data_IF_034955885765
#
_entry.id   IF_034955885765
#
_cell.length_a   1.000
_cell.length_b   1.000
_cell.length_c   1.000
_cell.angle_alpha   90.00
_cell.angle_beta   90.00
_cell.angle_gamma   90.00
#
_symmetry.space_group_name_H-M   'P 1'
#
loop_
_entity.id
_entity.type
_entity.pdbx_description
1 polymer ?
#
# COMPACT_ATOMS: atom_id res chain seq x y z
N UNK A 1 35.05 9.85 10.57
CA UNK A 1 34.72 7.74 10.79
C UNK A 1 35.56 8.03 12.15
N UNK A 2 36.47 8.58 12.64
CA UNK A 2 37.20 9.13 13.67
C UNK A 2 36.37 9.75 14.65
N UNK A 3 35.05 9.42 14.98
CA UNK A 3 34.42 10.24 15.82
C UNK A 3 33.79 8.87 17.02
N UNK A 4 33.33 9.73 18.26
CA UNK A 4 33.14 8.92 19.33
C UNK A 4 31.68 8.24 19.19
N UNK A 5 30.85 8.24 19.65
CA UNK A 5 29.47 7.32 19.63
C UNK A 5 29.23 8.57 20.60
N UNK A 6 29.36 9.28 21.40
CA UNK A 6 28.51 10.13 22.27
C UNK A 6 28.81 11.81 21.45
N UNK A 7 29.72 11.30 20.22
CA UNK A 7 29.87 12.74 19.86
C UNK A 7 28.68 12.75 18.56
N UNK A 8 28.85 11.73 17.85
CA UNK A 8 28.03 11.26 17.13
C UNK A 8 26.39 11.75 17.42
N UNK A 9 26.25 11.26 18.98
CA UNK A 9 24.65 11.32 19.05
C UNK A 9 24.48 12.84 19.65
N UNK A 10 25.80 13.81 19.15
CA UNK A 10 25.44 14.85 19.00
C UNK A 10 26.32 16.03 20.64
N UNK A 11 26.91 15.16 21.51
CA UNK A 11 27.42 15.55 22.59
C UNK A 11 28.81 16.15 22.24
N UNK A 12 29.66 16.67 23.16
CA UNK A 12 30.88 17.38 23.40
C UNK A 12 32.41 16.83 23.16
N UNK A 13 33.21 17.09 22.72
CA UNK A 13 34.39 16.32 22.30
C UNK A 13 35.15 16.43 24.45
N UNK A 14 34.92 15.60 24.75
CA UNK A 14 35.96 15.08 25.73
C UNK A 14 36.95 14.19 25.73
N UNK A 15 37.84 14.18 27.02
CA UNK A 15 39.37 13.42 26.83
C UNK A 15 38.41 12.00 26.32
N UNK A 16 37.13 11.38 27.44
CA UNK A 16 36.89 9.97 26.86
C UNK A 16 36.84 10.08 25.30
N UNK A 17 36.62 10.91 24.58
CA UNK A 17 36.24 10.75 23.49
C UNK A 17 37.33 10.81 22.17
N UNK A 18 38.56 11.51 22.76
CA UNK A 18 39.57 11.24 22.26
C UNK A 18 40.40 10.15 22.50
N UNK A 19 40.00 9.68 23.47
CA UNK A 19 40.75 8.22 23.78
C UNK A 19 39.85 7.26 23.15
N UNK A 20 38.73 7.27 22.62
CA UNK A 20 38.00 6.13 21.93
C UNK A 20 38.45 6.48 20.24
N UNK A 21 38.97 7.91 19.94
CA UNK A 21 39.73 7.77 18.55
C UNK A 21 41.13 7.33 18.28
N UNK A 22 41.72 7.27 19.59
CA UNK A 22 43.26 6.43 19.90
C UNK A 22 42.69 5.42 20.08
N UNK A 23 41.48 4.63 20.61
CA UNK A 23 41.19 3.35 20.43
C UNK A 23 41.19 2.99 18.81
N UNK A 24 40.75 3.58 17.75
CA UNK A 24 40.51 2.88 16.66
C UNK A 24 41.79 3.47 15.80
N UNK A 25 42.32 4.12 16.33
CA UNK A 25 43.62 4.29 15.58
C UNK A 25 44.37 3.35 15.71
N UNK A 26 44.51 2.87 17.01
CA UNK A 26 45.55 2.09 17.77
C UNK A 26 45.04 0.63 16.61
N UNK A 27 43.56 0.00 16.82
CA UNK A 27 42.50 -0.90 15.71
C UNK A 27 43.53 -0.81 14.69
N UNK A 28 43.57 0.09 13.76
CA UNK A 28 43.74 0.34 12.84
C UNK A 28 45.06 0.35 12.45
N UNK A 29 45.82 0.95 13.01
CA UNK A 29 47.30 0.12 12.89
C UNK A 29 48.20 -1.09 13.11
N UNK A 30 47.37 -1.86 14.53
CA UNK A 30 48.06 -3.06 14.73
C UNK A 30 46.83 -4.17 13.53
N UNK A 31 46.09 -3.89 12.78
CA UNK A 31 45.45 -4.85 12.16
C UNK A 31 45.33 -4.15 10.77
N UNK A 32 45.53 -2.89 10.38
CA UNK A 32 45.39 -2.32 9.35
C UNK A 32 44.00 -1.80 8.52
N UNK A 33 43.18 -2.42 9.09
CA UNK A 33 41.74 -2.52 8.87
C UNK A 33 40.87 -1.17 9.85
N UNK A 34 40.08 -0.73 9.29
CA UNK A 34 38.85 -0.13 10.24
C UNK A 34 37.73 -1.22 11.09
N UNK A 35 37.72 -1.21 12.24
CA UNK A 35 37.08 -1.51 12.90
C UNK A 35 35.23 -2.18 12.71
N UNK A 36 34.91 -1.14 11.54
CA UNK A 36 33.38 -0.87 11.37
C UNK A 36 33.53 -0.86 9.60
N UNK A 37 32.30 -1.31 9.64
CA UNK A 37 32.00 -1.16 7.67
C UNK A 37 32.10 0.01 7.44
N UNK A 38 33.40 0.35 5.95
CA UNK A 38 33.43 1.40 5.08
C UNK A 38 32.78 1.83 4.07
N UNK A 39 31.63 0.61 3.84
CA UNK A 39 30.86 0.74 2.44
C UNK A 39 30.03 2.17 2.12
N UNK A 40 29.16 2.60 3.45
CA UNK A 40 28.63 3.98 3.70
C UNK A 40 28.46 4.54 4.77
N UNK A 41 28.65 5.82 4.63
CA UNK A 41 28.87 6.34 6.40
C UNK A 41 27.80 6.53 7.04
N UNK A 42 26.56 6.76 6.81
CA UNK A 42 25.09 5.93 7.16
C UNK A 42 24.96 4.70 8.24
N UNK A 43 25.90 3.72 7.70
CA UNK A 43 26.05 2.05 8.01
C UNK A 43 27.41 2.23 8.97
N UNK A 44 28.64 2.81 8.68
CA UNK A 44 29.34 3.14 9.79
C UNK A 44 29.37 3.67 10.79
N UNK A 45 28.37 4.89 10.67
CA UNK A 45 28.21 6.16 11.76
C UNK A 45 27.30 4.84 13.00
N UNK A 46 26.43 3.92 12.36
CA UNK A 46 25.12 3.22 12.60
C UNK A 46 26.33 1.93 13.99
N UNK A 47 26.91 1.68 13.22
CA UNK A 47 27.90 0.66 13.66
C UNK A 47 28.78 0.55 14.60
N UNK A 48 29.14 2.20 14.58
CA UNK A 48 30.13 2.62 15.22
C UNK A 48 28.91 3.05 17.03
N UNK A 49 27.75 3.47 16.84
CA UNK A 49 26.96 3.49 17.59
C UNK A 49 26.62 2.35 18.30
N UNK A 50 25.85 1.10 17.76
CA UNK A 50 24.98 -0.21 18.44
C UNK A 50 26.21 -1.29 18.37
N UNK A 51 27.01 -1.77 17.15
CA UNK A 51 27.81 -2.77 17.34
C UNK A 51 29.36 -2.24 18.27
N UNK A 52 29.59 -3.71 19.09
CA UNK A 52 31.03 -3.89 19.22
C UNK A 52 32.11 -3.79 18.42
N UNK A 53 33.48 -3.49 18.55
CA UNK A 53 34.36 -3.39 17.60
C UNK A 53 34.74 -4.92 18.03
N UNK A 54 35.41 -5.58 16.35
CA UNK A 54 36.05 -7.03 16.85
C UNK A 54 36.96 -7.40 17.67
N UNK A 55 37.33 -7.99 18.54
CA UNK A 55 38.71 -8.44 18.65
C UNK A 55 39.47 -8.48 17.54
N UNK A 56 40.73 -7.41 17.71
CA UNK A 56 42.06 -7.30 16.52
C UNK A 56 42.76 -8.32 16.69
N UNK A 57 42.30 -9.32 17.17
CA UNK A 57 43.35 -10.80 16.89
C UNK A 57 42.96 -11.39 15.65
N UNK A 58 41.37 -11.55 15.92
CA UNK A 58 41.14 -11.71 14.37
C UNK A 58 41.04 -11.20 13.45
N UNK A 59 41.72 -10.21 13.12
CA UNK A 59 42.43 -9.78 11.85
C UNK A 59 43.95 -9.73 11.70
N UNK A 60 44.70 -10.00 13.12
CA UNK A 60 45.78 -9.71 13.17
C UNK A 60 46.50 -10.62 14.33
N UNK A 61 46.35 -12.18 14.37
CA UNK A 61 46.97 -12.78 15.10
C UNK A 61 47.98 -12.77 16.09
N UNK A 62 48.58 -12.09 15.52
CA UNK A 62 50.39 -11.39 15.98
C UNK A 62 50.20 -10.38 17.26
N UNK A 63 48.72 -9.61 17.67
CA UNK A 63 48.89 -8.99 18.22
C UNK A 63 48.37 -9.45 19.81
N UNK A 64 49.40 -9.11 20.58
CA UNK A 64 49.14 -9.79 22.30
C UNK A 64 48.25 -9.01 23.22
N UNK A 65 47.80 -9.90 23.72
CA UNK A 65 46.23 -10.16 24.59
C UNK A 65 46.16 -8.71 25.28
N UNK A 66 47.36 -7.64 25.78
CA UNK A 66 47.27 -7.18 26.87
C UNK A 66 47.01 -5.75 25.98
N UNK A 67 47.88 -6.09 24.60
CA UNK A 67 47.37 -4.92 23.79
C UNK A 67 45.82 -4.71 22.76
N UNK A 68 45.36 -6.11 22.92
CA UNK A 68 43.98 -6.34 22.72
C UNK A 68 42.92 -5.43 23.33
N UNK A 69 43.11 -6.56 24.86
CA UNK A 69 42.57 -5.37 26.09
C UNK A 69 42.45 -4.02 25.64
N UNK A 70 43.57 -3.32 26.14
CA UNK A 70 43.53 -2.16 25.96
C UNK A 70 42.97 -0.90 24.72
N UNK A 71 43.10 -1.65 23.87
CA UNK A 71 42.18 -1.41 22.76
C UNK A 71 40.50 -1.52 22.84
N UNK A 72 40.03 -2.31 23.27
CA UNK A 72 38.67 -3.32 23.73
C UNK A 72 38.32 -2.33 24.81
N UNK A 73 39.18 -2.08 25.52
CA UNK A 73 39.02 -0.85 27.06
C UNK A 73 38.07 0.59 25.98
N UNK A 74 39.42 0.86 25.14
CA UNK A 74 39.05 2.54 24.51
C UNK A 74 38.26 2.50 23.60
N UNK A 75 37.80 1.50 22.79
CA UNK A 75 36.69 1.41 22.41
C UNK A 75 34.98 1.32 22.83
N UNK A 76 34.88 0.91 24.41
CA UNK A 76 33.55 0.60 24.69
C UNK A 76 32.68 2.06 24.60
N UNK A 77 31.52 1.71 24.20
CA UNK A 77 30.42 2.54 23.90
C UNK A 77 30.46 3.98 25.26
N UNK A 78 29.66 3.55 26.63
CA UNK A 78 29.61 4.30 27.58
C UNK A 78 31.48 4.32 27.75
N UNK A 79 31.49 6.20 27.92
CA UNK A 79 32.46 7.31 28.22
C UNK A 79 33.32 6.95 29.29
N UNK A 80 32.29 6.09 30.39
CA UNK A 80 32.85 6.26 31.47
C UNK A 80 33.09 4.87 31.86
N UNK A 81 33.23 4.04 30.86
CA UNK A 81 34.04 2.22 31.27
C UNK A 81 35.82 2.47 30.11
N UNK A 82 35.95 4.04 29.75
CA UNK A 82 36.96 4.05 29.67
C UNK A 82 38.31 4.32 30.08
N UNK A 83 39.24 3.79 30.05
CA UNK A 83 40.50 4.86 31.10
C UNK A 83 40.46 6.14 31.11
N UNK A 84 40.88 6.17 31.88
CA UNK A 84 41.90 7.86 31.53
C UNK A 84 42.60 7.78 31.05
N UNK A 85 43.51 8.98 30.24
CA UNK A 85 44.61 9.04 29.74
C UNK A 85 45.92 8.62 30.67
N UNK A 86 46.04 9.09 31.38
CA UNK A 86 47.11 8.72 32.51
C UNK A 86 47.18 7.05 32.94
N UNK A 87 46.48 6.63 32.64
CA UNK A 87 45.73 4.56 33.03
C UNK A 87 46.23 4.30 31.76
N UNK A 88 45.60 4.88 30.68
CA UNK A 88 45.85 4.42 29.26
C UNK A 88 47.30 4.02 28.96
N UNK A 89 47.80 5.38 29.03
CA UNK A 89 49.52 5.63 28.77
C UNK A 89 50.48 4.59 30.16
N UNK A 90 50.00 4.37 30.79
CA UNK A 90 50.99 3.59 31.44
C UNK A 90 50.67 2.09 31.84
N UNK A 91 49.09 1.81 31.21
CA UNK A 91 48.82 0.45 30.76
C UNK A 91 50.09 0.10 28.87
N UNK A 92 49.40 1.00 28.18
CA UNK A 92 50.67 1.13 27.00
C UNK A 92 52.09 0.66 27.34
N UNK A 93 52.70 2.08 28.48
CA UNK A 93 54.01 1.49 28.73
C UNK A 93 54.42 0.05 29.62
N UNK A 94 53.64 -0.61 30.26
CA UNK A 94 53.82 -1.11 30.62
C UNK A 94 53.85 -2.58 29.70
N UNK A 95 52.74 -2.58 28.74
CA UNK A 95 52.83 -3.59 28.04
C UNK A 95 54.44 -3.18 27.23
N UNK A 96 54.45 -2.33 26.91
CA UNK A 96 56.24 -2.22 26.08
C UNK A 96 56.94 -2.73 26.74
N UNK A 97 57.35 -2.37 28.22
CA UNK A 97 58.28 -2.81 29.02
C UNK A 97 58.08 -4.47 29.25
N UNK A 98 57.00 -5.22 29.16
CA UNK A 98 56.95 -6.18 29.37
C UNK A 98 57.28 -7.18 28.14
N UNK A 99 57.28 -6.66 26.89
CA UNK A 99 57.14 -7.19 25.31
C UNK A 99 55.90 -7.73 25.70
N UNK A 100 54.62 -7.38 25.71
CA UNK A 100 53.51 -7.87 25.85
C UNK A 100 52.78 -7.41 24.70
N UNK A 101 53.14 -6.80 23.64
CA UNK A 101 52.71 -6.10 22.65
C UNK A 101 52.12 -7.21 21.43
N UNK A 102 53.55 -8.29 21.29
CA UNK A 102 53.18 -8.96 20.31
C UNK A 102 52.78 -10.29 21.19
N UNK A 103 51.91 -11.06 20.61
CA UNK A 103 51.43 -12.11 21.08
C UNK A 103 52.32 -13.08 20.81
N UNK A 104 52.04 -14.18 21.87
CA UNK A 104 52.95 -15.51 21.80
C UNK A 104 52.67 -16.61 20.37
N UNK A 105 53.78 -17.63 20.17
CA UNK A 105 53.63 -18.60 19.21
C UNK A 105 52.07 -18.93 19.47
N UNK A 106 52.22 -19.53 20.05
CA UNK A 106 50.65 -20.46 20.91
C UNK A 106 49.68 -19.68 20.71
N UNK A 107 49.82 -18.09 21.45
CA UNK A 107 48.21 -17.64 21.42
C UNK A 107 47.85 -16.87 19.88
N UNK A 108 49.41 -17.12 18.97
CA UNK A 108 48.90 -16.63 17.59
C UNK A 108 48.26 -17.84 17.22
N UNK A 109 48.68 -18.97 17.02
CA UNK A 109 48.10 -20.25 16.80
C UNK A 109 46.17 -20.43 17.53
N UNK A 110 46.15 -19.88 18.56
CA UNK A 110 44.91 -20.37 19.21
C UNK A 110 43.97 -19.68 18.31
N UNK A 111 43.95 -18.16 18.41
CA UNK A 111 43.45 -16.89 17.52
C UNK A 111 43.41 -16.95 16.29
N UNK A 112 44.32 -18.03 15.45
CA UNK A 112 44.11 -18.31 13.94
C UNK A 112 42.91 -19.16 13.92
N UNK A 113 42.79 -20.47 14.29
CA UNK A 113 41.63 -21.44 14.64
C UNK A 113 40.17 -20.68 14.88
N UNK A 114 40.40 -19.80 15.76
CA UNK A 114 38.94 -19.18 16.21
C UNK A 114 38.73 -18.40 15.47
N UNK A 115 39.68 -17.12 14.81
CA UNK A 115 39.54 -16.43 13.85
C UNK A 115 38.47 -16.73 12.55
N UNK A 116 39.57 -17.98 11.95
CA UNK A 116 38.68 -18.41 10.52
C UNK A 116 36.75 -19.15 11.23
N UNK A 117 36.92 -19.69 12.12
CA UNK A 117 35.31 -20.11 12.48
C UNK A 117 34.70 -18.85 13.09
N UNK A 118 35.18 -17.81 13.50
CA UNK A 118 34.32 -16.13 13.67
C UNK A 118 33.95 -16.01 12.36
N UNK A 119 35.09 -15.76 11.22
CA UNK A 119 35.06 -15.49 9.91
C UNK A 119 34.09 -15.68 9.43
N UNK A 120 34.20 -17.41 9.33
CA UNK A 120 32.89 -18.57 8.17
C UNK A 120 31.37 -18.08 8.79
N UNK A 121 30.95 -18.01 10.19
CA UNK A 121 30.01 -17.66 10.78
C UNK A 121 29.64 -16.25 10.65
N UNK A 122 30.27 -15.12 10.28
CA UNK A 122 30.17 -13.80 9.79
C UNK A 122 30.05 -13.42 8.21
N UNK A 123 30.03 -14.24 7.88
CA UNK A 123 30.29 -14.72 6.11
C UNK A 123 28.87 -14.95 5.99
N UNK A 124 28.52 -15.98 6.58
CA UNK A 124 27.29 -17.28 6.48
C UNK A 124 25.79 -16.34 6.91
N UNK A 125 25.91 -15.22 7.44
CA UNK A 125 25.34 -14.58 8.39
C UNK A 125 24.94 -12.97 6.92
N UNK A 126 25.84 -13.05 6.31
CA UNK A 126 25.76 -12.11 5.40
C UNK A 126 25.07 -12.49 4.02
N UNK A 127 25.95 -14.12 3.70
CA UNK A 127 25.21 -14.56 2.95
C UNK A 127 23.55 -15.03 2.73
N UNK A 128 23.40 -15.09 3.88
CA UNK A 128 22.12 -15.35 4.21
C UNK A 128 20.40 -14.18 3.77
N UNK A 129 21.75 -12.94 4.52
CA UNK A 129 20.84 -11.40 4.13
C UNK A 129 21.07 -10.99 2.67
N UNK A 130 21.54 -11.52 2.01
CA UNK A 130 21.39 -11.34 0.53
C UNK A 130 20.82 -12.01 -0.25
N UNK A 131 20.42 -13.28 0.14
CA UNK A 131 19.75 -14.09 -0.35
C UNK A 131 18.32 -13.69 -0.06
N UNK A 132 18.00 -13.70 1.32
CA UNK A 132 16.62 -12.67 2.07
C UNK A 132 16.34 -11.89 0.93
N UNK A 133 17.18 -11.05 0.57
CA UNK A 133 16.72 -10.05 0.11
C UNK A 133 16.48 -10.13 -1.69
N UNK A 134 17.07 -11.19 -2.35
CA UNK A 134 16.77 -11.63 -3.61
C UNK A 134 15.36 -12.42 -3.61
N UNK A 135 14.65 -13.03 -2.63
CA UNK A 135 13.37 -13.27 -2.32
C UNK A 135 12.50 -12.49 -2.48
N UNK A 136 12.90 -11.50 -1.82
CA UNK A 136 12.00 -10.14 -1.65
C UNK A 136 11.19 -9.43 -2.87
N UNK A 137 12.07 -9.32 -3.63
CA UNK A 137 11.79 -8.61 -5.65
C UNK A 137 10.31 -9.21 -6.29
N UNK A 138 10.78 -10.96 -6.35
CA UNK A 138 10.15 -11.77 -6.74
C UNK A 138 8.73 -12.15 -6.55
N UNK A 139 8.62 -11.74 -4.99
CA UNK A 139 7.51 -12.47 -4.09
C UNK A 139 6.64 -10.89 -4.50
N UNK A 140 7.11 -9.60 -4.22
CA UNK A 140 6.80 -8.46 -4.42
C UNK A 140 5.69 -8.34 -5.97
N UNK A 141 6.88 -8.64 -6.71
CA UNK A 141 6.06 -8.60 -8.13
C UNK A 141 5.20 -9.84 -8.58
N UNK A 142 5.13 -10.55 -8.13
CA UNK A 142 4.07 -11.48 -8.23
C UNK A 142 3.13 -11.18 -7.44
N UNK A 143 2.54 -10.71 -6.18
CA UNK A 143 1.79 -9.88 -5.72
C UNK A 143 1.21 -8.97 -6.34
N UNK A 144 1.99 -7.59 -7.08
CA UNK A 144 1.52 -6.56 -8.27
C UNK A 144 0.86 -7.20 -9.41
N UNK A 145 1.65 -8.76 -9.54
CA UNK A 145 0.85 -9.28 -10.89
C UNK A 145 -0.46 -10.07 -10.58
N UNK A 146 -0.61 -10.45 -9.79
CA UNK A 146 -1.80 -11.38 -9.12
C UNK A 146 -3.17 -10.04 -8.95
N UNK A 147 -2.60 -8.86 -8.31
CA UNK A 147 -3.55 -7.93 -7.93
C UNK A 147 -3.56 -7.47 -9.66
N UNK A 148 -2.93 -7.24 -10.09
CA UNK A 148 -2.90 -6.82 -11.56
C UNK A 148 -3.56 -7.47 -12.58
N UNK A 149 -3.85 -8.85 -12.42
CA UNK A 149 -4.59 -9.73 -13.25
C UNK A 149 -6.14 -9.87 -12.64
N UNK A 150 -6.31 -9.79 -11.41
CA UNK A 150 -7.25 -9.59 -10.83
C UNK A 150 -8.42 -8.48 -10.94
N UNK A 151 -7.75 -7.39 -11.41
CA UNK A 151 -7.98 -6.44 -11.87
C UNK A 151 -8.20 -6.22 -13.16
N UNK A 152 -7.68 -6.75 -14.05
CA UNK A 152 -7.79 -6.92 -15.73
C UNK A 152 -9.17 -8.19 -15.56
N UNK A 153 -9.16 -9.07 -14.73
CA UNK A 153 -10.20 -9.97 -15.23
C UNK A 153 -11.38 -9.79 -14.64
N UNK A 154 -12.08 -8.76 -13.77
CA UNK A 154 -12.91 -7.94 -13.36
C UNK A 154 -13.38 -7.42 -14.96
N UNK A 155 -14.06 -7.76 -15.75
CA UNK A 155 -14.97 -8.01 -16.53
C UNK A 155 -15.26 -6.28 -17.46
N UNK A 156 -14.14 -6.57 -18.27
CA UNK A 156 -14.57 -5.53 -19.27
C UNK A 156 -15.93 -5.24 -19.72
N UNK A 157 -16.77 -4.23 -19.46
CA UNK A 157 -18.03 -3.66 -20.14
C UNK A 157 -18.15 -3.71 -21.70
N UNK A 158 -18.93 -5.06 -21.82
CA UNK A 158 -18.87 -4.96 -23.60
C UNK A 158 -20.25 -4.34 -24.21
N UNK A 159 -19.99 -3.04 -24.93
CA UNK A 159 -21.17 -2.40 -25.58
C UNK A 159 -21.89 -2.78 -25.94
N UNK A 160 -23.34 -3.39 -25.59
CA UNK A 160 -24.27 -3.89 -25.81
C UNK A 160 -25.56 -3.06 -26.83
N UNK A 161 -25.03 -1.54 -26.94
CA UNK A 161 -25.58 -1.18 -28.62
C UNK A 161 -24.51 -1.45 -29.68
N UNK A 162 -24.87 -1.74 -30.59
CA UNK A 162 -24.66 -1.73 -32.40
C UNK A 162 -25.19 -0.87 -32.88
N UNK A 163 -24.52 -0.86 -33.92
CA UNK A 163 -25.19 0.04 -35.18
C UNK A 163 -26.47 -1.29 -35.87
N UNK A 164 -27.04 -1.89 -35.49
CA UNK A 164 -28.14 -2.33 -35.94
C UNK A 164 -29.33 -2.58 -34.76
N UNK A 165 -28.67 -2.33 -33.30
CA UNK A 165 -30.19 -2.30 -32.30
C UNK A 165 -31.02 -0.84 -33.05
N UNK A 166 -32.01 -1.77 -32.68
CA UNK A 166 -33.55 -0.34 -32.62
C UNK A 166 -33.52 0.24 -31.65
N UNK A 167 -34.12 1.89 -32.04
CA UNK A 167 -33.81 2.55 -31.14
C UNK A 167 -35.02 2.25 -30.16
N UNK A 168 -35.93 1.43 -29.82
CA UNK A 168 -36.92 1.37 -28.98
C UNK A 168 -35.58 0.56 -28.07
N UNK A 169 -34.91 -0.24 -28.11
CA UNK A 169 -34.71 -1.59 -27.35
C UNK A 169 -33.21 -0.59 -27.01
N UNK A 170 -32.81 0.43 -27.55
CA UNK A 170 -31.68 1.56 -26.68
C UNK A 170 -32.48 2.35 -25.81
N UNK A 171 -34.11 2.73 -26.09
CA UNK A 171 -34.62 3.22 -24.53
C UNK A 171 -34.69 1.72 -23.36
N UNK A 172 -35.38 0.95 -24.21
CA UNK A 172 -34.97 -0.31 -22.90
C UNK A 172 -34.33 -0.54 -22.14
N UNK A 173 -33.25 -0.54 -22.78
CA UNK A 173 -31.80 -0.80 -22.16
C UNK A 173 -31.39 0.02 -21.06
N UNK A 174 -31.76 1.93 -21.35
CA UNK A 174 -31.79 2.82 -20.49
C UNK A 174 -32.47 2.22 -19.14
N UNK A 175 -33.96 2.22 -19.71
CA UNK A 175 -34.49 1.47 -18.19
C UNK A 175 -34.45 0.17 -17.44
N UNK A 176 -33.89 -0.32 -18.15
CA UNK A 176 -33.29 -1.66 -17.36
C UNK A 176 -31.98 -1.29 -16.32
N UNK A 177 -31.09 -0.14 -17.11
CA UNK A 177 -29.86 -0.19 -16.68
C UNK A 177 -30.50 0.80 -15.14
N UNK A 178 -31.51 1.74 -15.37
CA UNK A 178 -32.14 2.48 -14.28
C UNK A 178 -32.78 1.03 -12.95
N UNK A 179 -33.53 0.67 -13.58
CA UNK A 179 -34.15 -0.24 -12.81
C UNK A 179 -33.03 -1.14 -11.85
N UNK A 180 -32.09 -1.34 -12.71
CA UNK A 180 -30.66 -2.35 -11.99
C UNK A 180 -29.40 -1.67 -11.12
N UNK A 181 -30.03 -0.14 -11.07
CA UNK A 181 -28.73 0.57 -10.50
C UNK A 181 -27.52 0.24 -11.43
N UNK A 182 -27.37 0.10 -12.71
CA UNK A 182 -26.13 0.09 -13.17
C UNK A 182 -25.85 1.26 -14.02
N UNK A 183 -24.52 2.03 -13.25
CA UNK A 183 -24.65 3.08 -14.10
C UNK A 183 -23.90 3.08 -15.41
N UNK A 184 -22.56 1.38 -15.88
CA UNK A 184 -22.29 2.08 -17.02
C UNK A 184 -22.89 1.92 -18.25
N UNK A 185 -24.47 0.28 -18.08
CA UNK A 185 -25.33 0.44 -18.51
C UNK A 185 -26.77 1.43 -18.89
N UNK A 186 -26.81 2.37 -17.70
CA UNK A 186 -27.67 3.62 -18.09
C UNK A 186 -27.02 4.46 -18.65
N UNK A 187 -26.02 4.52 -18.92
CA UNK A 187 -24.83 5.64 -19.71
C UNK A 187 -25.22 5.56 -21.00
N UNK A 188 -24.50 4.09 -21.70
CA UNK A 188 -24.39 3.93 -22.90
C UNK A 188 -25.60 4.33 -24.10
N UNK A 189 -26.60 4.47 -23.57
CA UNK A 189 -27.61 5.03 -24.38
C UNK A 189 -27.73 6.43 -24.47
N UNK A 190 -27.11 7.13 -23.32
CA UNK A 190 -27.22 8.71 -23.18
C UNK A 190 -26.23 9.59 -24.47
N UNK A 191 -26.64 10.43 -24.88
CA UNK A 191 -25.27 11.50 -25.44
C UNK A 191 -24.96 12.44 -24.20
N UNK A 192 -23.18 12.83 -24.82
CA UNK A 192 -22.86 13.00 -23.22
C UNK A 192 -23.56 14.83 -22.87
N UNK A 193 -24.00 14.67 -21.85
CA UNK A 193 -24.16 15.15 -21.05
C UNK A 193 -26.12 15.44 -20.30
N UNK A 194 -26.46 14.05 -21.63
CA UNK A 194 -28.44 13.89 -21.19
C UNK A 194 -28.00 13.05 -19.71
N UNK A 195 -29.11 13.54 -19.27
CA UNK A 195 -29.93 12.41 -18.61
C UNK A 195 -28.91 12.56 -17.15
N UNK A 196 -28.23 13.37 -16.70
CA UNK A 196 -27.23 13.44 -15.28
C UNK A 196 -28.29 13.30 -14.51
N UNK A 197 -29.08 13.75 -14.38
CA UNK A 197 -30.40 13.47 -12.93
C UNK A 197 -30.34 11.89 -12.69
N UNK A 198 -30.65 11.14 -13.67
CA UNK A 198 -30.50 9.63 -13.69
C UNK A 198 -29.33 9.27 -13.22
N UNK A 199 -27.80 9.61 -13.81
CA UNK A 199 -27.07 8.65 -13.66
C UNK A 199 -26.65 9.45 -12.24
N UNK A 200 -26.44 10.81 -11.68
CA UNK A 200 -26.28 11.04 -10.14
C UNK A 200 -26.98 10.28 -9.17
N UNK A 201 -28.33 10.10 -9.90
CA UNK A 201 -29.01 9.74 -8.54
C UNK A 201 -29.14 7.98 -8.42
N UNK A 202 -28.49 7.03 -10.26
CA UNK A 202 -27.85 5.75 -10.32
C UNK A 202 -26.97 5.66 -9.35
N UNK A 203 -26.01 6.63 -9.57
CA UNK A 203 -24.26 6.75 -8.76
C UNK A 203 -24.87 6.60 -7.60
N UNK A 204 -25.90 7.45 -6.52
CA UNK A 204 -25.56 7.72 -5.16
C UNK A 204 -26.57 6.23 -4.84
N UNK A 205 -27.52 6.01 -5.25
CA UNK A 205 -28.12 4.58 -5.51
C UNK A 205 -27.38 3.14 -5.25
N UNK A 206 -26.83 3.36 -6.19
CA UNK A 206 -25.71 2.04 -6.05
C UNK A 206 -24.89 2.05 -4.84
N UNK A 207 -24.44 3.21 -4.04
CA UNK A 207 -23.54 2.92 -3.07
C UNK A 207 -24.24 2.60 -2.10
N UNK A 208 -25.30 3.33 -1.84
CA UNK A 208 -25.84 3.53 -0.72
C UNK A 208 -26.50 1.78 -0.43
N UNK A 209 -26.82 0.98 -1.91
CA UNK A 209 -27.28 -0.07 -1.75
C UNK A 209 -25.81 -1.16 -1.83
N UNK A 210 -24.97 -0.70 -1.93
CA UNK A 210 -23.87 -1.95 -1.46
C UNK A 210 -23.56 -1.64 -0.34
N UNK A 211 -23.66 -0.61 0.55
CA UNK A 211 -22.89 -0.53 1.74
C UNK A 211 -24.41 -1.39 2.57
N UNK A 212 -25.38 -0.74 2.59
CA UNK A 212 -26.83 -1.15 3.03
C UNK A 212 -26.65 -2.86 3.11
N UNK A 213 -26.32 -3.47 2.03
CA UNK A 213 -26.53 -4.77 1.87
C UNK A 213 -25.03 -5.62 2.46
N UNK A 214 -24.12 -4.46 2.62
CA UNK A 214 -23.26 -5.14 3.55
C UNK A 214 -23.21 -5.62 5.20
N UNK A 215 -24.29 -4.79 5.65
CA UNK A 215 -24.45 -4.27 6.84
C UNK A 215 -25.73 -4.60 7.45
N UNK A 216 -26.74 -4.54 6.59
CA UNK A 216 -28.40 -4.53 7.04
C UNK A 216 -28.77 -5.60 5.88
N UNK A 217 -29.08 -6.72 6.87
CA UNK A 217 -30.10 -8.02 6.34
C UNK A 217 -31.21 -7.59 6.27
N UNK A 218 -31.70 -6.56 5.07
CA UNK A 218 -32.70 -6.02 5.44
C UNK A 218 -33.59 -7.24 3.97
N UNK A 219 -35.00 -7.41 3.76
CA UNK A 219 -35.14 -8.04 2.81
C UNK A 219 -36.22 -7.09 2.08
N UNK A 220 -36.38 -5.91 2.65
CA UNK A 220 -37.23 -4.64 1.89
C UNK A 220 -36.32 -4.31 0.68
N UNK A 221 -36.75 -3.91 -0.67
CA UNK A 221 -36.14 -3.01 -1.42
C UNK A 221 -35.84 -1.89 -1.71
N UNK A 222 -34.98 -1.12 -1.43
CA UNK A 222 -34.19 0.10 -1.35
C UNK A 222 -34.64 0.88 -2.56
N UNK A 223 -34.58 0.24 -3.60
CA UNK A 223 -35.17 0.94 -4.87
C UNK A 223 -36.01 0.32 -5.88
N UNK A 224 -37.31 0.57 -6.08
CA UNK A 224 -37.92 -0.11 -7.16
C UNK A 224 -38.59 0.84 -8.35
N UNK A 225 -38.62 0.37 -9.41
CA UNK A 225 -38.87 0.81 -10.85
C UNK A 225 -40.36 -0.04 -11.04
N UNK A 226 -41.21 0.03 -11.21
CA UNK A 226 -42.54 -0.36 -11.57
C UNK A 226 -43.29 0.34 -12.60
N UNK A 227 -44.67 -0.50 -13.18
CA UNK A 227 -45.21 -0.24 -14.10
C UNK A 227 -45.12 0.44 -15.40
N UNK A 228 -43.75 0.33 -15.44
CA UNK A 228 -42.83 0.78 -17.19
C UNK A 228 -43.88 0.61 -18.20
N UNK A 229 -44.37 2.18 -19.04
CA UNK A 229 -44.96 1.72 -20.61
C UNK A 229 -44.03 2.71 -21.22
N UNK A 230 -43.59 1.64 -22.45
CA UNK A 230 -42.92 2.80 -23.61
C UNK A 230 -44.09 2.65 -24.44
N UNK A 231 -44.55 3.95 -24.96
CA UNK A 231 -45.32 4.27 -26.31
C UNK A 231 -44.38 5.48 -27.27
N UNK A 232 -44.76 5.30 -28.96
CA UNK A 232 -44.20 5.85 -29.44
C UNK A 232 -44.99 7.40 -29.17
N UNK A 233 -44.40 8.22 -29.31
CA UNK A 233 -45.00 9.90 -29.79
C UNK A 233 -45.42 9.95 -30.58
N UNK A 234 -46.61 10.84 -30.66
CA UNK A 234 -47.67 10.91 -31.45
C UNK A 234 -47.07 11.96 -32.90
N UNK A 235 -46.25 12.17 -33.02
CA UNK A 235 -44.96 13.03 -33.89
C UNK A 235 -43.74 12.01 -34.33
N UNK A 236 -44.21 10.95 -34.33
CA UNK A 236 -42.56 9.93 -34.74
C UNK A 236 -42.20 10.60 -35.91
N UNK A 237 -40.92 10.65 -36.24
CA UNK A 237 -40.46 10.48 -37.32
C UNK A 237 -38.94 8.99 -37.42
N UNK A 238 -39.33 8.95 -38.46
CA UNK A 238 -38.29 7.19 -38.32
C UNK A 238 -36.68 8.02 -38.02
N UNK A 239 -36.65 9.19 -38.68
CA UNK A 239 -35.07 9.85 -38.57
C UNK A 239 -34.44 10.43 -37.06
N UNK A 240 -35.83 10.70 -36.93
CA UNK A 240 -35.32 11.13 -35.32
C UNK A 240 -36.82 10.42 -34.18
N UNK A 241 -36.28 9.21 -33.92
CA UNK A 241 -37.72 8.65 -33.02
C UNK A 241 -37.81 9.30 -31.80
N UNK A 242 -38.75 9.33 -31.14
CA UNK A 242 -39.15 9.74 -30.27
C UNK A 242 -39.86 9.03 -29.20
N UNK A 243 -40.60 8.60 -28.31
CA UNK A 243 -40.66 7.90 -27.01
C UNK A 243 -40.99 8.58 -26.04
N UNK A 244 -42.34 7.92 -25.36
CA UNK A 244 -42.78 8.41 -23.90
C UNK A 244 -42.64 7.34 -23.41
N UNK A 245 -42.48 7.69 -22.44
CA UNK A 245 -41.84 6.35 -20.99
C UNK A 245 -43.01 6.98 -20.02
N UNK A 246 -43.81 5.99 -19.59
CA UNK A 246 -44.69 6.43 -18.44
C UNK A 246 -44.23 5.05 -17.04
N UNK A 247 -43.47 5.74 -16.16
CA UNK A 247 -43.28 3.83 -14.67
C UNK A 247 -43.57 4.95 -13.20
N UNK A 248 -43.71 3.80 -12.36
CA UNK A 248 -43.43 4.32 -10.97
C UNK A 248 -42.24 4.84 -10.41
N UNK A 249 -41.67 4.82 -9.65
CA UNK A 249 -40.83 4.86 -8.62
C UNK A 249 -40.91 5.08 -7.44
N UNK A 250 -40.16 4.05 -6.66
CA UNK A 250 -40.30 4.18 -5.39
C UNK A 250 -38.73 4.02 -4.39
N UNK A 251 -38.36 4.83 -3.68
CA UNK A 251 -37.44 4.56 -2.74
C UNK A 251 -37.79 5.08 -1.46
N UNK A 252 -37.09 4.02 -0.85
CA UNK A 252 -37.05 4.14 0.67
C UNK A 252 -35.87 5.21 1.61
N UNK A 253 -37.26 5.96 2.20
CA UNK A 253 -36.48 6.64 2.68
C UNK A 253 -36.93 6.30 4.44
N UNK A 254 -36.30 6.29 5.23
CA UNK A 254 -36.25 6.12 6.64
C UNK A 254 -37.12 4.80 6.77
N UNK A 255 -38.55 4.65 7.45
CA UNK A 255 -39.63 3.34 7.52
C UNK A 255 -40.57 3.61 6.61
N UNK A 256 -40.89 4.88 5.25
CA UNK A 256 -41.71 5.16 4.39
C UNK A 256 -41.31 4.95 3.24
N UNK A 257 -41.83 4.47 2.27
CA UNK A 257 -41.45 4.66 0.85
C UNK A 257 -41.73 5.92 -0.12
N UNK A 258 -40.82 6.45 -0.27
CA UNK A 258 -41.25 7.94 -1.37
C UNK A 258 -41.54 7.31 -3.15
N UNK A 259 -42.87 7.43 -3.07
CA UNK A 259 -43.35 7.02 -4.34
C UNK A 259 -43.77 8.55 -5.30
N UNK A 260 -43.10 7.86 -6.71
CA UNK A 260 -43.26 8.72 -7.33
C UNK A 260 -43.83 8.17 -8.66
N UNK A 261 -45.00 9.32 -9.53
CA UNK A 261 -45.18 8.64 -11.15
C UNK A 261 -44.47 9.73 -12.20
N UNK A 262 -43.93 8.89 -12.67
CA UNK A 262 -42.82 9.72 -13.76
C UNK A 262 -43.24 9.44 -15.20
N UNK A 263 -43.21 10.54 -16.02
CA UNK A 263 -43.47 10.74 -17.41
C UNK A 263 -41.92 11.27 -17.86
N UNK A 264 -41.80 10.67 -18.91
CA UNK A 264 -40.56 11.31 -19.74
C UNK A 264 -40.95 10.89 -21.09
N UNK A 265 -39.94 12.08 -21.79
CA UNK A 265 -39.70 12.19 -22.97
C UNK A 265 -38.51 12.09 -23.36
N UNK A 266 -38.00 10.84 -24.45
CA UNK A 266 -36.84 10.81 -24.92
C UNK A 266 -36.78 11.09 -26.76
N UNK A 267 -36.05 11.99 -26.92
CA UNK A 267 -35.45 11.87 -28.85
C UNK A 267 -34.19 11.27 -28.72
N UNK A 268 -34.46 10.32 -29.85
CA UNK A 268 -32.87 9.35 -29.91
C UNK A 268 -32.31 10.34 -31.61
N UNK A 269 -31.01 10.49 -31.82
CA UNK A 269 -30.53 10.52 -33.34
C UNK A 269 -29.23 9.44 -33.23
N UNK A 270 -28.86 9.41 -34.55
CA UNK A 270 -27.64 8.79 -34.74
C UNK A 270 -26.66 9.74 -34.36
N UNK A 271 -25.61 8.81 -33.45
CA UNK A 271 -24.13 9.31 -33.08
C UNK A 271 -23.08 8.28 -34.34
N UNK A 272 -22.21 8.68 -34.83
CA UNK A 272 -21.41 7.72 -35.20
C UNK A 272 -22.09 6.25 -35.80
N UNK A 273 -23.20 6.32 -36.67
CA UNK A 273 -24.19 5.54 -36.93
C UNK A 273 -24.72 4.15 -35.66
N UNK A 274 -24.85 4.40 -34.89
CA UNK A 274 -25.42 4.28 -33.22
C UNK A 274 -26.54 5.04 -33.00
N UNK A 275 -27.81 4.64 -32.26
CA UNK A 275 -28.65 5.16 -31.63
C UNK A 275 -28.17 5.58 -30.08
N UNK A 276 -28.55 7.09 -30.11
CA UNK A 276 -27.77 7.31 -28.56
C UNK A 276 -29.57 8.44 -28.43
N UNK A 277 -29.98 8.29 -26.99
CA UNK A 277 -30.99 9.70 -26.36
C UNK A 277 -30.20 10.72 -26.38
N UNK A 278 -30.47 11.93 -27.15
CA UNK A 278 -29.92 13.26 -27.38
C UNK A 278 -30.73 14.08 -26.68
N UNK A 279 -31.94 13.92 -26.10
CA UNK A 279 -32.92 14.72 -25.18
C UNK A 279 -33.34 13.84 -24.21
N UNK A 280 -33.21 13.52 -23.08
CA UNK A 280 -34.22 13.70 -22.27
C UNK A 280 -34.78 14.35 -21.60
N UNK A 281 -36.37 14.68 -21.54
CA UNK A 281 -37.21 15.77 -20.47
C UNK A 281 -37.70 14.93 -19.37
N UNK A 282 -37.83 14.82 -18.35
CA UNK A 282 -38.16 13.85 -17.09
C UNK A 282 -39.11 15.15 -16.48
N UNK A 283 -40.84 14.71 -16.15
CA UNK A 283 -41.43 14.79 -15.18
C UNK A 283 -41.93 14.27 -14.22
N UNK A 284 -42.38 14.72 -12.92
CA UNK A 284 -42.97 14.00 -11.41
C UNK A 284 -44.37 14.54 -11.92
N UNK A 285 -45.17 13.52 -12.12
CA UNK A 285 -46.55 13.62 -12.16
C UNK A 285 -47.09 13.87 -10.71
N UNK A 286 -46.96 13.12 -9.57
CA UNK A 286 -47.03 13.00 -8.61
C UNK A 286 -46.45 12.26 -7.97
N UNK A 287 -46.24 12.57 -6.52
CA UNK A 287 -45.43 12.24 -5.33
C UNK A 287 -46.41 11.99 -3.68
N UNK A 288 -46.11 10.61 -3.54
CA UNK A 288 -46.52 10.29 -2.09
C UNK A 288 -45.68 9.99 -1.37
N UNK A 289 -45.84 9.84 -0.52
CA UNK A 289 -44.98 8.84 1.17
C UNK A 289 -46.15 7.80 1.84
N UNK A 290 -45.93 7.09 1.50
CA UNK A 290 -46.59 5.81 1.73
C UNK A 290 -45.25 4.76 2.86
N UNK A 291 -46.08 4.46 3.91
CA UNK A 291 -45.42 3.49 4.83
C UNK A 291 -44.41 2.07 4.43
N UNK A 292 -43.61 1.80 4.55
CA UNK A 292 -42.80 0.62 3.74
C UNK A 292 -43.20 -0.15 4.62
N UNK A 293 -43.84 -1.50 3.73
CA UNK A 293 -44.21 -3.20 4.48
C UNK A 293 -43.36 -3.80 5.34
N UNK A 294 -43.72 -4.10 6.41
CA UNK A 294 -43.15 -4.95 7.39
C UNK A 294 -42.05 -5.77 6.43
N UNK A 295 -41.26 -6.68 7.36
CA UNK A 295 -40.13 -7.57 6.52
C UNK A 295 -40.89 -9.25 6.57
N UNK A 296 -41.66 -9.36 7.43
CA UNK A 296 -42.67 -10.57 7.71
C UNK A 296 -43.59 -10.46 6.23
N UNK A 297 -44.20 -9.00 5.81
CA UNK A 297 -44.89 -8.78 4.12
C UNK A 297 -44.20 -8.80 3.27
N UNK A 298 -43.13 -8.54 3.43
CA UNK A 298 -41.98 -8.31 2.25
C UNK A 298 -41.80 -9.99 1.36
N UNK A 299 -41.34 -10.54 2.70
CA UNK A 299 -41.50 -11.99 2.34
C UNK A 299 -41.95 -13.27 1.40
N UNK A 300 -43.31 -12.25 1.29
CA UNK A 300 -44.18 -12.97 0.61
C UNK A 300 -44.52 -12.08 -0.69
N UNK A 301 -44.14 -10.99 -0.83
CA UNK A 301 -44.16 -10.52 -2.28
C UNK A 301 -42.90 -10.60 -3.51
N UNK A 302 -42.01 -11.25 -2.95
CA UNK A 302 -40.69 -11.59 -3.75
C UNK A 302 -40.99 -13.05 -3.87
N UNK A 303 -41.62 -13.93 -3.77
CA UNK A 303 -42.00 -15.21 -4.55
C UNK A 303 -43.13 -15.53 -5.45
N UNK A 304 -44.07 -13.97 -5.76
CA UNK A 304 -44.62 -14.21 -6.86
C UNK A 304 -43.55 -13.44 -8.01
#
# INVERSE_FOLDING_TARGET
FYTAPEVIDGGQWTEAAYLYTLGLTLYRLGTGKFPFPLEKRQVTLTAMLREEAPDPRYDQPQIGAELAAIMKKLLKKNPQQRPDARSCAAALAQAVNKGTLEATPDEAALFQTEAEAVKAKATRKRQWYWRWQWYRWPLVILVVLLGSFLLLSRGGYEEQITSSTPPLEVVALFYDGLARLDSLQLEEPLDKGVGKEFTNMVSVLHVTYKVRQAYELMEIPFFQLEDLTIDTAADFNPEVPMYNASYRLQLLEGDQYVEQERRDRLVLEKRKKKWRITRLDSAVLTEERVPAPTNDEAGTILSD
#
